data_IF_216735239636
#
_entry.id   IF_216735239636
#
_cell.length_a   1.000
_cell.length_b   1.000
_cell.length_c   1.000
_cell.angle_alpha   90.00
_cell.angle_beta   90.00
_cell.angle_gamma   90.00
#
_symmetry.space_group_name_H-M   'P 1'
#
loop_
_entity.id
_entity.type
_entity.pdbx_description
1 polymer ?
#
# COMPACT_ATOMS: atom_id res chain seq x y z
N UNK A 1 -12.51 -12.24 22.61
CA UNK A 1 -11.22 -11.63 21.58
C UNK A 1 -10.08 -12.64 21.13
N UNK A 2 -9.87 -13.84 20.07
CA UNK A 2 -8.84 -14.19 19.70
C UNK A 2 -8.50 -13.57 18.83
N UNK A 3 -6.95 -13.20 18.73
CA UNK A 3 -6.53 -12.71 17.30
C UNK A 3 -6.10 -13.92 16.55
N UNK A 4 -6.69 -13.88 15.65
CA UNK A 4 -6.04 -15.21 14.61
C UNK A 4 -4.42 -14.73 13.52
N UNK A 5 -3.38 -15.35 14.26
CA UNK A 5 -2.08 -15.32 13.41
C UNK A 5 -2.53 -16.32 12.33
N UNK A 6 -2.22 -15.94 10.75
CA UNK A 6 -1.91 -17.07 10.07
C UNK A 6 -0.96 -17.04 9.40
N UNK A 7 -0.29 -18.23 10.10
CA UNK A 7 1.09 -18.50 9.57
C UNK A 7 0.78 -19.25 8.01
N UNK A 8 1.77 -18.50 7.00
CA UNK A 8 1.77 -19.17 5.80
C UNK A 8 2.72 -19.87 5.89
N UNK A 9 2.96 -21.70 5.46
CA UNK A 9 3.97 -22.08 5.08
C UNK A 9 5.28 -21.40 3.73
N UNK A 10 6.31 -21.24 3.96
CA UNK A 10 7.38 -20.79 2.76
C UNK A 10 7.49 -21.80 1.96
N UNK A 11 6.66 -23.36 2.18
CA UNK A 11 6.36 -24.51 1.35
C UNK A 11 5.80 -24.64 0.24
N UNK A 12 6.13 -24.50 -1.06
CA UNK A 12 7.30 -25.20 -1.66
C UNK A 12 8.75 -24.10 -1.31
N UNK A 13 9.97 -24.15 -1.54
CA UNK A 13 10.91 -23.72 -1.64
C UNK A 13 10.69 -22.26 -2.47
N UNK A 14 11.15 -21.58 -1.93
CA UNK A 14 11.05 -20.40 -2.83
C UNK A 14 11.94 -20.13 -3.76
N UNK A 15 11.87 -19.27 -4.73
CA UNK A 15 13.21 -18.41 -5.60
C UNK A 15 12.94 -17.00 -6.01
N UNK A 16 13.82 -16.61 -5.19
CA UNK A 16 14.39 -14.90 -5.01
C UNK A 16 14.25 -14.60 -6.55
N UNK A 17 13.89 -13.54 -7.03
CA UNK A 17 13.86 -13.01 -8.38
C UNK A 17 14.08 -11.77 -8.34
N UNK A 18 15.21 -11.19 -8.56
CA UNK A 18 15.35 -9.71 -8.29
C UNK A 18 14.10 -8.89 -9.40
N UNK A 19 13.80 -8.33 -9.08
CA UNK A 19 12.92 -7.00 -10.36
C UNK A 19 13.73 -6.56 -10.96
N UNK A 20 13.37 -5.87 -11.99
CA UNK A 20 14.46 -4.99 -12.62
C UNK A 20 13.38 -3.99 -13.93
N UNK A 21 13.40 -2.80 -13.75
CA UNK A 21 12.78 -2.32 -14.59
C UNK A 21 13.59 -1.18 -15.24
N UNK A 22 14.34 -0.80 -16.25
CA UNK A 22 15.06 0.27 -16.98
C UNK A 22 15.17 1.62 -16.76
N UNK A 23 13.79 1.99 -16.23
CA UNK A 23 13.64 3.04 -15.81
C UNK A 23 13.91 3.15 -13.97
N UNK A 24 13.90 2.34 -13.21
CA UNK A 24 13.93 1.92 -11.93
C UNK A 24 15.26 3.64 -11.58
N UNK A 25 15.04 4.04 -10.31
CA UNK A 25 15.75 4.82 -9.56
C UNK A 25 16.48 4.02 -8.90
N UNK A 26 17.77 4.50 -8.16
CA UNK A 26 18.57 4.12 -7.15
C UNK A 26 18.33 3.42 -5.98
N UNK A 27 16.96 4.21 -5.49
CA UNK A 27 15.99 3.88 -4.45
C UNK A 27 15.13 3.22 -5.09
N UNK A 28 14.11 2.00 -4.60
CA UNK A 28 13.05 1.48 -5.21
C UNK A 28 12.21 0.82 -4.02
N UNK A 29 11.32 1.35 -3.37
CA UNK A 29 10.25 0.67 -2.73
C UNK A 29 8.74 1.01 -2.87
N UNK A 30 8.24 0.09 -2.42
CA UNK A 30 6.35 0.66 -2.68
C UNK A 30 5.68 0.54 -3.94
N UNK A 31 6.47 -0.59 -4.53
CA UNK A 31 5.64 -1.65 -5.86
C UNK A 31 4.67 -2.41 -5.03
N UNK A 32 3.58 -2.14 -5.44
CA UNK A 32 2.42 -2.96 -5.24
C UNK A 32 2.18 -3.67 -5.85
N UNK A 33 2.25 -4.89 -5.86
CA UNK A 33 1.64 -6.63 -6.29
C UNK A 33 0.52 -6.77 -6.63
N UNK A 34 -0.20 -7.52 -7.54
CA UNK A 34 -1.66 -7.72 -7.99
C UNK A 34 -1.43 -8.55 -8.89
N UNK A 35 -2.39 -8.96 -9.46
CA UNK A 35 -2.21 -10.71 -10.52
C UNK A 35 -3.56 -10.38 -11.20
N UNK A 36 -3.67 -10.57 -12.78
CA UNK A 36 -3.89 -10.12 -13.23
C UNK A 36 -4.00 -11.19 -14.96
N UNK A 37 -5.50 -11.99 -14.86
CA UNK A 37 -5.00 -13.28 -15.71
C UNK A 37 -3.93 -13.89 -15.38
N UNK A 38 -3.50 -14.26 -14.13
CA UNK A 38 -2.37 -15.35 -14.24
C UNK A 38 -0.88 -14.43 -14.40
N UNK A 39 -0.84 -13.73 -14.44
CA UNK A 39 0.18 -12.42 -14.90
C UNK A 39 -0.03 -11.93 -13.66
N UNK A 40 2.11 -11.53 -12.70
CA UNK A 40 2.19 -10.40 -12.00
C UNK A 40 2.34 -9.41 -12.72
N UNK A 41 1.70 -8.58 -12.07
CA UNK A 41 1.93 -7.13 -12.47
C UNK A 41 2.04 -6.35 -11.19
N UNK A 42 3.03 -4.99 -11.36
CA UNK A 42 3.20 -4.18 -10.10
C UNK A 42 2.90 -2.77 -10.37
N UNK A 43 1.78 -2.47 -9.36
CA UNK A 43 1.75 -0.56 -9.02
C UNK A 43 2.71 -0.35 -9.27
N UNK A 44 3.91 0.32 -9.86
CA UNK A 44 5.04 0.95 -9.61
C UNK A 44 4.76 2.67 -9.23
N UNK A 45 4.06 3.24 -9.51
CA UNK A 45 3.56 4.57 -8.94
C UNK A 45 2.11 4.90 -9.17
N UNK A 46 1.66 5.56 -8.22
CA UNK A 46 -0.01 5.98 -8.05
C UNK A 46 -0.81 6.61 -8.80
N UNK A 47 0.55 7.56 -9.18
CA UNK A 47 0.14 9.00 -9.58
C UNK A 47 0.74 9.71 -10.31
N UNK A 48 1.47 9.86 -11.01
CA UNK A 48 -0.03 8.98 -12.41
C UNK A 48 0.16 7.40 -12.46
N UNK A 49 -0.61 6.91 -12.78
CA UNK A 49 -0.56 5.22 -12.29
C UNK A 49 0.01 4.65 -13.08
N UNK A 50 0.85 3.96 -12.82
CA UNK A 50 1.93 3.11 -13.52
C UNK A 50 1.73 2.13 -13.83
N UNK A 51 1.47 0.99 -14.24
CA UNK A 51 1.30 -0.71 -14.02
C UNK A 51 2.48 -1.31 -14.78
N UNK A 52 3.70 -1.99 -13.93
CA UNK A 52 4.41 -2.76 -14.77
C UNK A 52 4.09 -4.22 -15.00
N UNK A 53 3.94 -5.26 -16.01
CA UNK A 53 4.24 -6.83 -15.92
C UNK A 53 5.24 -6.94 -15.38
N UNK A 54 5.15 -8.20 -15.25
CA UNK A 54 6.54 -8.68 -14.10
C UNK A 54 7.10 -9.91 -14.90
N UNK A 55 7.76 -10.48 -15.68
CA UNK A 55 8.44 -11.91 -15.79
C UNK A 55 8.75 -12.89 -14.63
N UNK A 56 7.87 -13.57 -14.14
CA UNK A 56 8.28 -14.20 -12.60
C UNK A 56 10.12 -15.36 -12.75
N UNK A 57 9.79 -15.45 -13.70
CA UNK A 57 11.24 -16.43 -14.28
C UNK A 57 12.55 -15.51 -14.10
N UNK A 58 12.60 -14.12 -14.74
CA UNK A 58 13.49 -13.62 -14.68
C UNK A 58 13.49 -12.07 -14.47
N UNK A 59 12.43 -11.41 -13.68
CA UNK A 59 12.28 -10.60 -12.72
C UNK A 59 12.66 -9.30 -14.09
N UNK A 60 12.46 -9.60 -14.92
CA UNK A 60 12.34 -8.48 -16.38
C UNK A 60 10.53 -7.86 -15.51
N UNK A 61 10.76 -6.46 -15.43
CA UNK A 61 9.05 -5.75 -15.45
C UNK A 61 9.66 -4.78 -16.40
N UNK A 62 8.08 -4.49 -17.51
CA UNK A 62 8.04 -3.92 -18.68
C UNK A 62 6.63 -2.46 -18.31
N UNK A 63 6.93 -1.83 -18.53
CA UNK A 63 5.69 -0.74 -18.79
C UNK A 63 4.41 -1.19 -19.30
N UNK A 64 3.35 -1.64 -18.70
CA UNK A 64 2.45 -2.60 -19.26
C UNK A 64 0.86 -1.30 -19.77
N UNK A 65 0.57 -0.67 -18.84
CA UNK A 65 -0.18 0.38 -19.07
C UNK A 65 -0.07 1.95 -17.88
N UNK A 66 -0.38 3.01 -18.57
CA UNK A 66 -0.41 4.11 -18.01
C UNK A 66 -1.45 4.81 -17.86
N UNK A 67 -1.95 5.81 -16.97
CA UNK A 67 -2.82 6.42 -16.85
C UNK A 67 -2.69 7.43 -15.66
N UNK A 68 -3.69 8.39 -16.18
CA UNK A 68 -3.71 9.68 -16.02
C UNK A 68 -4.85 10.72 -15.44
N UNK A 69 -5.94 9.81 -14.58
CA UNK A 69 -7.13 10.13 -14.54
C UNK A 69 -7.64 10.87 -13.83
N UNK A 70 -6.97 10.77 -12.55
CA UNK A 70 -7.10 11.82 -11.07
C UNK A 70 -6.34 12.64 -10.88
N UNK A 71 -7.31 13.70 -10.01
CA UNK A 71 -6.09 14.61 -9.29
C UNK A 71 -5.72 13.96 -7.69
N UNK A 72 -4.46 13.00 -8.10
CA UNK A 72 -3.90 12.24 -7.02
C UNK A 72 -3.06 13.04 -6.27
N UNK A 73 -2.77 12.94 -5.01
CA UNK A 73 -0.91 13.66 -4.30
C UNK A 73 0.34 12.76 -5.46
N UNK A 74 1.28 12.99 -6.30
CA UNK A 74 1.96 13.04 -6.68
C UNK A 74 3.05 12.56 -5.50
N UNK A 75 2.46 12.73 -4.62
CA UNK A 75 3.64 11.61 -3.37
C UNK A 75 3.25 10.46 -2.90
N UNK A 76 1.99 10.19 -3.14
CA UNK A 76 1.47 8.90 -3.02
C UNK A 76 2.24 7.80 -3.36
N UNK A 77 2.21 6.73 -2.32
CA UNK A 77 3.27 5.27 -2.59
C UNK A 77 2.46 4.47 -2.16
N UNK A 78 2.77 2.92 -2.82
CA UNK A 78 1.73 2.11 -2.54
C UNK A 78 2.33 1.56 -0.96
N UNK A 79 1.45 0.65 -0.53
CA UNK A 79 1.49 0.53 1.11
C UNK A 79 1.26 -1.10 1.02
N UNK A 80 0.02 -1.12 1.24
CA UNK A 80 -0.66 -2.93 0.75
C UNK A 80 -0.61 -3.24 -0.51
N UNK A 81 -0.68 -4.04 -0.45
CA UNK A 81 -0.87 -5.07 -1.86
C UNK A 81 -2.75 -4.43 -2.65
N UNK A 82 -2.35 -4.82 -3.45
CA UNK A 82 -4.01 -4.16 -4.16
C UNK A 82 -5.05 -5.74 -3.74
N UNK A 83 -6.46 -6.01 -3.60
CA UNK A 83 -7.07 -6.71 -3.58
C UNK A 83 -8.42 -6.62 -4.16
N UNK A 84 -8.25 -7.57 -5.14
CA UNK A 84 -9.65 -7.59 -5.99
C UNK A 84 -10.95 -7.76 -5.25
N UNK A 85 -11.66 -6.87 -5.36
CA UNK A 85 -13.19 -6.96 -5.24
C UNK A 85 -14.41 -6.41 -6.19
N UNK A 86 -15.08 -7.19 -6.46
CA UNK A 86 -16.55 -6.54 -7.35
C UNK A 86 -16.16 -5.81 -8.54
N UNK A 87 -15.39 -6.15 -9.31
CA UNK A 87 -14.59 -5.25 -10.54
C UNK A 87 -13.77 -3.98 -10.50
N UNK A 88 -13.43 -4.32 -8.78
CA UNK A 88 -12.40 -3.12 -8.80
C UNK A 88 -10.95 -3.89 -7.76
N UNK A 89 -9.83 -3.38 -7.94
CA UNK A 89 -8.58 -3.31 -6.93
C UNK A 89 -8.80 -2.43 -6.13
N UNK A 90 -8.22 -2.78 -4.84
CA UNK A 90 -8.33 -1.94 -3.73
C UNK A 90 -6.92 -1.60 -3.03
N UNK A 91 -6.53 -0.84 -2.19
CA UNK A 91 -5.68 -0.72 -1.68
C UNK A 91 -5.42 0.24 -0.58
N UNK A 92 -4.18 0.14 0.11
CA UNK A 92 -3.74 1.03 0.78
C UNK A 92 -2.45 2.22 0.49
N UNK A 93 -2.70 3.05 0.14
CA UNK A 93 -1.36 3.74 -0.58
C UNK A 93 -1.13 4.62 0.89
N UNK A 94 0.11 5.38 1.46
CA UNK A 94 0.69 5.94 2.23
C UNK A 94 1.74 7.71 1.51
N UNK A 95 1.68 8.39 2.04
CA UNK A 95 2.06 9.64 2.26
C UNK A 95 2.81 10.06 3.32
N UNK A 96 3.99 10.61 3.29
CA UNK A 96 4.51 11.15 4.26
C UNK A 96 4.63 12.60 4.54
N UNK A 97 3.94 12.91 5.59
CA UNK A 97 3.96 14.63 5.63
C UNK A 97 4.62 14.87 6.47
N UNK A 98 5.59 16.32 6.40
CA UNK A 98 6.59 16.58 7.29
C UNK A 98 5.78 18.03 7.93
N UNK A 99 5.33 18.10 9.41
CA UNK A 99 5.54 19.37 10.52
C UNK A 99 6.79 19.78 10.97
N UNK A 100 7.21 21.37 10.41
CA UNK A 100 7.39 22.17 11.20
C UNK A 100 7.24 22.49 12.56
N UNK A 101 8.14 22.85 13.51
CA UNK A 101 7.99 23.49 15.13
C UNK A 101 7.57 22.28 15.95
N UNK A 102 7.61 21.05 15.78
CA UNK A 102 7.62 19.89 16.83
C UNK A 102 8.99 20.22 17.84
N UNK A 103 8.82 19.75 19.36
CA UNK A 103 10.35 20.01 19.68
C UNK A 103 11.13 18.85 19.67
N UNK A 104 11.14 17.73 18.54
CA UNK A 104 11.99 16.99 17.60
C UNK A 104 12.49 17.92 16.90
N UNK A 105 11.91 18.48 16.02
CA UNK A 105 11.96 19.47 15.28
C UNK A 105 13.06 20.58 15.50
N UNK A 106 13.01 20.47 16.95
CA UNK A 106 13.61 21.79 17.22
C UNK A 106 14.98 21.48 18.06
N UNK A 107 15.35 20.26 18.16
CA UNK A 107 16.23 19.29 18.49
C UNK A 107 16.99 18.82 18.04
N UNK A 108 16.57 19.06 16.78
CA UNK A 108 16.72 18.36 15.51
C UNK A 108 17.19 16.81 15.63
N UNK A 109 16.38 16.03 16.56
CA UNK A 109 16.61 14.84 16.54
C UNK A 109 16.20 13.78 15.54
N UNK A 110 15.01 14.39 14.86
CA UNK A 110 14.32 13.74 13.48
C UNK A 110 13.36 15.05 12.76
N UNK A 111 13.24 14.82 11.75
CA UNK A 111 11.55 15.73 10.99
C UNK A 111 10.78 14.53 11.41
N UNK A 112 9.72 15.23 12.49
CA UNK A 112 8.75 14.52 12.44
C UNK A 112 7.84 13.81 11.40
N UNK A 113 7.59 12.70 10.74
CA UNK A 113 7.04 12.08 9.78
C UNK A 113 5.58 11.93 10.25
N UNK A 114 4.99 12.13 9.89
CA UNK A 114 3.12 11.76 9.64
C UNK A 114 3.26 10.68 8.44
N UNK A 115 3.06 9.53 8.47
CA UNK A 115 2.29 8.85 7.82
C UNK A 115 0.91 8.54 7.62
N UNK A 116 0.40 9.29 6.75
CA UNK A 116 -1.25 9.61 6.58
C UNK A 116 -1.80 8.49 5.28
N UNK A 117 -2.35 7.67 5.65
CA UNK A 117 -2.85 6.73 4.64
C UNK A 117 -3.82 6.90 3.68
N UNK A 118 -3.94 6.52 2.73
CA UNK A 118 -5.39 6.52 1.85
C UNK A 118 -6.00 5.48 1.74
N UNK A 119 -7.22 4.96 1.00
CA UNK A 119 -7.62 3.96 0.70
C UNK A 119 -7.63 4.33 -1.07
N UNK A 120 -7.14 3.31 -1.47
CA UNK A 120 -7.46 3.61 -3.14
C UNK A 120 -8.10 2.51 -3.74
N UNK A 121 -8.70 3.30 -4.56
CA UNK A 121 -9.29 2.39 -5.90
C UNK A 121 -8.87 2.61 -7.20
N UNK A 122 -8.71 1.34 -7.83
CA UNK A 122 -9.05 1.10 -9.38
C UNK A 122 -9.56 0.46 -10.27
N UNK A 123 -9.54 0.69 -11.46
CA UNK A 123 -10.48 -0.26 -12.28
C UNK A 123 -9.78 -1.98 -12.00
N UNK A 124 -10.61 -2.80 -12.14
CA UNK A 124 -10.10 -4.28 -11.97
C UNK A 124 -9.58 -4.68 -13.70
N UNK A 125 -9.48 -3.86 -14.44
CA UNK A 125 -8.97 -4.33 -15.83
C UNK A 125 -8.60 -3.28 -16.55
N UNK A 126 -7.26 -3.06 -17.76
CA UNK A 126 -6.77 -1.99 -18.19
C UNK A 126 -7.24 -1.03 -18.50
N UNK A 127 -7.14 -0.09 -18.60
CA UNK A 127 -5.73 0.42 -18.07
C UNK A 127 -5.30 0.06 -16.15
N UNK A 128 -6.12 -0.36 -15.60
CA UNK A 128 -6.57 -0.21 -14.26
C UNK A 128 -6.07 1.36 -13.82
N UNK A 129 -7.40 2.21 -14.23
CA UNK A 129 -6.72 3.86 -14.08
C UNK A 129 -7.26 3.49 -12.44
N UNK A 130 -6.59 4.49 -11.61
CA UNK A 130 -6.99 4.89 -10.65
C UNK A 130 -8.35 5.69 -10.14
N UNK A 131 -9.37 5.39 -9.89
CA UNK A 131 -10.90 5.68 -10.13
C UNK A 131 -10.62 6.70 -8.73
N UNK A 132 -10.43 6.57 -7.63
CA UNK A 132 -10.49 7.20 -6.26
C UNK A 132 -9.67 7.16 -5.14
N UNK A 133 -9.25 7.99 -4.44
CA UNK A 133 -8.76 8.48 -3.30
C UNK A 133 -8.87 8.83 -2.31
N UNK A 134 -9.11 7.77 -0.73
CA UNK A 134 -10.42 8.62 0.26
C UNK A 134 -9.22 9.78 0.67
N UNK A 135 -9.97 10.36 1.39
CA UNK A 135 -9.36 11.58 2.56
C UNK A 135 -8.27 10.58 3.46
N UNK A 136 -7.54 12.01 3.56
CA UNK A 136 -6.46 10.82 4.68
C UNK A 136 -6.94 10.35 6.01
N UNK A 137 -6.06 9.51 6.25
CA UNK A 137 -6.91 8.69 7.76
C UNK A 137 -5.40 8.10 8.62
N UNK A 138 -5.25 8.28 9.77
CA UNK A 138 -4.25 7.16 10.53
C UNK A 138 -4.68 5.95 11.10
N UNK A 139 -3.49 4.84 11.27
CA UNK A 139 -4.17 3.87 12.03
C UNK A 139 -4.37 4.70 13.65
N UNK A 140 -5.08 3.39 14.42
CA UNK A 140 -5.16 3.73 15.98
C UNK A 140 -3.45 3.73 16.36
N UNK A 141 -3.49 4.87 17.05
CA UNK A 141 -2.93 4.93 18.29
C UNK A 141 -2.61 4.05 19.45
N UNK A 142 -1.89 3.00 20.27
CA UNK A 142 -2.25 2.32 21.29
C UNK A 142 -1.44 2.58 22.58
N UNK A 143 0.30 3.52 22.30
CA UNK A 143 0.97 3.93 23.30
C UNK A 143 1.38 5.25 23.73
N UNK A 144 0.67 6.06 22.90
CA UNK A 144 0.76 7.43 22.82
C UNK A 144 2.26 8.29 22.91
N UNK A 145 2.72 7.61 22.10
CA UNK A 145 4.30 8.34 21.52
C UNK A 145 4.36 8.49 20.77
N UNK A 146 5.15 9.94 19.80
CA UNK A 146 5.59 10.61 18.84
C UNK A 146 5.75 8.96 17.81
N UNK A 147 6.54 7.82 18.03
CA UNK A 147 6.72 7.03 17.06
C UNK A 147 6.11 6.93 16.57
N UNK A 148 4.91 6.57 17.05
CA UNK A 148 3.40 6.00 16.40
C UNK A 148 2.81 6.80 15.33
N UNK A 149 3.36 8.02 15.41
CA UNK A 149 3.14 8.72 14.33
C UNK A 149 4.03 8.64 12.29
N UNK A 150 5.02 7.26 12.81
CA UNK A 150 5.01 5.94 11.99
C UNK A 150 4.57 5.29 11.56
N UNK A 151 3.84 4.97 10.89
CA UNK A 151 2.70 3.75 10.38
C UNK A 151 2.97 3.25 9.54
N UNK A 152 3.08 2.27 8.88
CA UNK A 152 2.77 1.72 7.57
C UNK A 152 1.82 0.41 6.89
N UNK A 153 0.96 0.72 6.41
CA UNK A 153 -0.46 -0.18 6.26
C UNK A 153 0.85 -1.35 5.11
N UNK A 154 0.89 -2.63 6.18
CA UNK A 154 1.57 -3.50 5.11
C UNK A 154 0.44 -4.65 4.30
N UNK A 155 -0.68 -4.87 5.36
CA UNK A 155 -1.54 -5.83 4.35
C UNK A 155 -3.30 -5.60 4.41
N UNK A 156 -3.55 -5.90 3.19
CA UNK A 156 -5.44 -5.77 3.21
C UNK A 156 -5.94 -7.05 2.85
N UNK A 157 -6.99 -7.79 3.45
CA UNK A 157 -7.59 -8.87 3.10
C UNK A 157 -9.19 -8.42 3.45
N UNK A 158 -9.80 -8.97 2.52
CA UNK A 158 -11.44 -9.04 2.66
C UNK A 158 -12.00 -10.69 2.85
N UNK A 159 -12.58 -10.26 3.50
CA UNK A 159 -13.07 -12.01 3.74
C UNK A 159 -14.64 -12.02 4.54
N UNK A 160 -15.33 -12.19 4.73
CA UNK A 160 -16.39 -13.00 5.31
C UNK A 160 -16.80 -11.56 5.77
N UNK A 161 -17.06 -10.72 4.72
CA UNK A 161 -17.97 -9.45 5.45
C UNK A 161 -16.99 -8.32 5.49
N UNK A 162 -16.10 -8.85 6.36
CA UNK A 162 -14.70 -8.06 6.62
C UNK A 162 -13.46 -7.68 6.20
N UNK A 163 -12.94 -6.21 6.13
CA UNK A 163 -11.49 -5.92 5.65
C UNK A 163 -10.91 -6.28 6.92
N UNK A 164 -9.56 -6.59 6.76
CA UNK A 164 -8.82 -6.85 7.37
C UNK A 164 -7.34 -6.29 7.41
N UNK A 165 -6.98 -5.22 7.76
CA UNK A 165 -6.04 -4.37 7.63
C UNK A 165 -4.82 -4.53 8.93
N UNK A 166 -3.28 -5.27 8.19
CA UNK A 166 -2.55 -4.78 8.90
C UNK A 166 -1.06 -3.77 8.92
N UNK A 167 -0.89 -3.64 9.62
CA UNK A 167 0.18 -2.25 9.96
C UNK A 167 1.09 -2.25 10.74
N UNK A 168 2.51 -1.87 10.34
CA UNK A 168 3.82 -1.55 11.32
C UNK A 168 3.30 -0.38 11.89
N UNK A 169 3.39 -0.60 13.40
CA UNK A 169 3.53 1.31 14.12
C UNK A 169 4.80 1.16 15.05
N UNK A 170 5.35 2.28 14.60
CA UNK A 170 6.72 3.01 15.24
C UNK A 170 7.90 2.31 14.92
N UNK A 171 7.66 1.17 13.50
CA UNK A 171 8.87 0.53 13.55
C UNK A 171 9.10 -0.64 13.92
N UNK A 172 8.17 -1.06 15.00
CA UNK A 172 8.46 -1.95 16.17
C UNK A 172 7.21 -2.41 16.35
N UNK A 173 6.49 -2.40 16.22
CA UNK A 173 4.96 -3.08 16.07
C UNK A 173 4.00 -3.64 15.02
N UNK A 174 3.93 -4.95 15.19
CA UNK A 174 2.78 -5.42 13.83
C UNK A 174 1.35 -5.28 14.65
N UNK A 175 0.49 -4.76 14.09
CA UNK A 175 -0.67 -4.80 14.71
C UNK A 175 -2.16 -4.74 13.35
N UNK A 176 -3.21 -5.17 13.75
CA UNK A 176 -3.99 -5.24 12.82
C UNK A 176 -5.67 -4.43 13.38
N UNK A 177 -6.19 -3.89 12.10
CA UNK A 177 -7.70 -3.16 12.73
C UNK A 177 -8.66 -4.25 11.55
N UNK A 178 -10.00 -4.52 12.50
CA UNK A 178 -11.00 -4.98 11.57
C UNK A 178 -11.84 -3.90 11.68
N UNK A 179 -12.44 -3.74 10.18
CA UNK A 179 -13.70 -3.12 9.71
C UNK A 179 -14.80 -3.84 8.65
N UNK A 180 -16.35 -3.58 9.00
CA UNK A 180 -16.57 -3.97 7.89
C UNK A 180 -16.60 -3.91 6.22
N UNK A 181 -16.70 -4.75 5.82
CA UNK A 181 -16.08 -4.43 4.65
C UNK A 181 -17.01 -3.49 3.49
N UNK A 182 -18.16 -3.35 3.70
CA UNK A 182 -18.98 -1.89 3.43
C UNK A 182 -17.89 -0.81 3.63
N UNK A 183 -18.06 -1.05 4.76
CA UNK A 183 -16.72 0.37 5.01
C UNK A 183 -15.83 0.41 4.34
N UNK A 184 -15.16 -0.32 4.34
CA UNK A 184 -13.89 0.00 2.90
C UNK A 184 -14.48 0.66 1.91
N UNK A 185 -15.11 -0.68 1.52
CA UNK A 185 -16.03 0.13 -0.10
C UNK A 185 -16.57 1.68 -0.10
N UNK A 186 -17.46 1.62 0.92
CA UNK A 186 -17.75 3.61 1.13
C UNK A 186 -16.64 4.25 1.18
N UNK A 187 -15.83 4.01 2.07
CA UNK A 187 -14.46 5.01 1.97
C UNK A 187 -13.42 4.97 0.64
N UNK A 188 -13.62 4.00 0.16
CA UNK A 188 -12.69 3.66 -1.43
C UNK A 188 -13.32 4.28 -2.72
N UNK A 189 -14.30 4.64 -2.39
CA UNK A 189 -15.47 4.74 -2.92
C UNK A 189 -16.07 5.70 -3.73
#
# INVERSE_FOLDING_TARGET
>A
YGTRIYLASLEPAYHEVLLNYSRMRSQEKNWVPFVYNDTLHMSYSLCPHQVLRCEMNTGECTLAYWSKEVNCPTDLRGGSQLVQTNGALLGVAHRTRYFMGSERAIRNITTEHLYEHHFVRMDARPPFALRNVSPPFVFPRLFGTDAEWVQFGAGLAVEGGHAILTYGLGDCSALQVRLPARELFRLAG
#
